data_IF_069278411539
#
_entry.id   IF_069278411539
#
_cell.length_a   1.000
_cell.length_b   1.000
_cell.length_c   1.000
_cell.angle_alpha   90.00
_cell.angle_beta   90.00
_cell.angle_gamma   90.00
#
_symmetry.space_group_name_H-M   'P 1'
#
loop_
_entity.id
_entity.type
_entity.pdbx_description
1 polymer ?
#
# COMPACT_ATOMS: atom_id res chain seq x y z
N UNK A 1 -11.69 -4.51 -8.37
CA UNK A 1 -11.22 -3.28 -8.84
C UNK A 1 -9.64 -2.95 -7.63
N UNK A 2 -8.87 -3.12 -8.01
CA UNK A 2 -7.73 -2.78 -7.34
C UNK A 2 -7.23 -1.06 -8.12
N UNK A 3 -6.90 -0.26 -6.93
CA UNK A 3 -6.70 1.33 -6.47
C UNK A 3 -7.93 1.85 -7.02
N UNK A 4 -9.30 1.52 -6.09
CA UNK A 4 -10.17 2.16 -6.41
C UNK A 4 -10.18 3.54 -6.33
N UNK A 5 -8.76 4.14 -5.50
CA UNK A 5 -8.42 5.59 -5.46
C UNK A 5 -7.91 6.86 -6.47
N UNK A 6 -8.04 5.45 -7.52
CA UNK A 6 -7.36 6.51 -8.93
C UNK A 6 -8.54 6.95 -9.63
N UNK A 7 -10.10 6.55 -9.36
CA UNK A 7 -10.97 6.92 -9.90
C UNK A 7 -11.40 8.02 -9.57
N UNK A 8 -11.62 9.20 -10.06
CA UNK A 8 -12.79 10.42 -10.02
C UNK A 8 -14.27 10.14 -9.27
N UNK A 9 -14.06 10.96 -8.40
CA UNK A 9 -15.84 11.13 -7.92
C UNK A 9 -17.03 10.54 -8.64
N UNK A 10 -17.18 10.98 -9.82
CA UNK A 10 -18.04 11.01 -10.83
C UNK A 10 -18.27 9.40 -10.99
N UNK A 11 -17.06 8.91 -11.12
CA UNK A 11 -16.53 7.13 -11.58
C UNK A 11 -17.45 6.42 -10.90
N UNK A 12 -16.75 6.71 -10.08
CA UNK A 12 -17.00 6.14 -8.31
C UNK A 12 -18.36 5.63 -8.26
N UNK A 13 -19.55 7.06 -8.23
CA UNK A 13 -20.76 7.54 -8.41
C UNK A 13 -21.50 6.41 -9.60
N UNK A 14 -20.89 6.49 -10.69
CA UNK A 14 -21.54 6.34 -11.46
C UNK A 14 -21.53 4.52 -11.22
N UNK A 15 -20.39 3.52 -10.61
CA UNK A 15 -20.09 2.91 -10.82
C UNK A 15 -21.09 1.95 -9.52
N UNK A 16 -21.04 3.29 -8.63
CA UNK A 16 -22.48 2.81 -7.18
C UNK A 16 -23.88 2.86 -8.17
N UNK A 17 -23.88 3.13 -8.86
CA UNK A 17 -25.40 3.72 -9.86
C UNK A 17 -25.80 2.26 -10.25
N UNK A 18 -24.86 1.71 -10.91
CA UNK A 18 -25.02 0.46 -12.21
C UNK A 18 -24.89 -0.12 -10.56
N UNK A 19 -24.15 -0.65 -9.83
CA UNK A 19 -24.17 -1.89 -9.17
C UNK A 19 -25.84 -1.59 -8.50
N UNK A 20 -26.32 -0.87 -7.45
CA UNK A 20 -27.10 -0.52 -7.30
C UNK A 20 -28.45 -0.98 -8.09
N UNK A 21 -28.33 -0.50 -9.08
CA UNK A 21 -29.57 -0.77 -10.31
C UNK A 21 -29.63 -1.99 -10.85
N UNK A 22 -28.55 -3.09 -10.82
CA UNK A 22 -28.18 -4.35 -11.61
C UNK A 22 -28.63 -5.46 -10.03
N UNK A 23 -28.69 -4.59 -9.05
CA UNK A 23 -28.90 -5.83 -7.23
C UNK A 23 -30.65 -4.96 -7.11
N UNK A 24 -31.21 -4.16 -7.70
CA UNK A 24 -32.56 -3.86 -7.56
C UNK A 24 -33.34 -4.90 -8.63
N UNK A 25 -32.87 -5.27 -10.04
CA UNK A 25 -33.27 -5.98 -10.61
C UNK A 25 -33.41 -7.26 -10.46
N UNK A 26 -33.14 -7.97 -9.21
CA UNK A 26 -32.99 -9.43 -8.70
C UNK A 26 -32.68 -10.47 -9.00
N UNK A 27 -31.76 -10.34 -10.23
CA UNK A 27 -31.53 -11.20 -10.93
C UNK A 27 -30.04 -11.90 -10.36
N UNK A 28 -29.28 -11.26 -9.94
CA UNK A 28 -27.98 -12.04 -9.86
C UNK A 28 -27.58 -11.86 -8.04
N UNK A 29 -26.79 -12.48 -7.34
CA UNK A 29 -25.74 -12.12 -6.30
C UNK A 29 -24.34 -11.54 -6.81
N UNK A 30 -24.45 -10.07 -6.76
CA UNK A 30 -23.60 -9.61 -6.73
C UNK A 30 -22.75 -9.18 -5.56
N UNK A 31 -21.55 -9.20 -5.53
CA UNK A 31 -20.20 -8.86 -4.59
C UNK A 31 -19.70 -7.98 -5.20
N UNK A 32 -19.14 -6.60 -4.62
CA UNK A 32 -18.04 -5.71 -5.20
C UNK A 32 -17.02 -5.86 -4.08
N UNK A 33 -15.62 -6.10 -4.43
CA UNK A 33 -14.23 -5.85 -3.78
C UNK A 33 -13.57 -5.16 -4.82
N UNK A 34 -12.92 -4.10 -3.99
CA UNK A 34 -12.34 -3.25 -3.65
C UNK A 34 -11.55 -2.90 -2.91
N UNK A 35 -9.77 -2.09 -3.58
CA UNK A 35 -8.89 -2.05 -2.71
C UNK A 35 -8.19 -0.40 -2.92
N UNK A 36 -7.59 -0.04 -2.30
CA UNK A 36 -7.08 1.50 -2.36
C UNK A 36 -6.69 2.05 -0.51
N UNK A 37 -5.69 3.53 -0.80
CA UNK A 37 -5.43 4.27 0.37
C UNK A 37 -6.54 4.68 0.92
N UNK A 38 -6.29 5.04 2.43
CA UNK A 38 -7.38 5.49 3.00
C UNK A 38 -7.70 6.62 2.60
N UNK A 39 -7.20 7.77 2.16
CA UNK A 39 -8.01 8.78 1.44
C UNK A 39 -9.07 8.60 1.13
N UNK A 40 -9.59 7.36 0.91
CA UNK A 40 -10.51 6.52 0.14
C UNK A 40 -11.95 6.93 1.06
N UNK A 41 -11.55 6.74 2.54
CA UNK A 41 -12.72 7.00 3.53
C UNK A 41 -13.21 8.64 3.68
N UNK A 42 -13.07 9.45 3.12
CA UNK A 42 -13.31 10.62 3.32
C UNK A 42 -14.27 11.36 2.17
N UNK A 43 -13.18 10.57 0.62
CA UNK A 43 -13.98 11.02 -0.31
C UNK A 43 -15.15 9.96 -0.81
N UNK A 44 -15.48 8.91 -0.90
CA UNK A 44 -15.99 8.09 -1.62
C UNK A 44 -17.48 7.46 -0.12
N UNK A 45 -17.48 7.69 1.46
CA UNK A 45 -18.28 7.50 2.24
C UNK A 45 -19.13 8.84 2.56
N UNK A 46 -18.37 10.06 2.89
CA UNK A 46 -18.87 11.22 3.14
C UNK A 46 -19.89 12.06 2.02
N UNK A 47 -19.83 11.72 0.73
CA UNK A 47 -20.66 12.05 -0.36
C UNK A 47 -22.31 11.44 -0.05
N UNK A 48 -23.53 12.67 0.17
CA UNK A 48 -24.81 12.90 -0.01
C UNK A 48 -25.58 11.96 -0.38
N UNK A 49 -24.79 11.53 -2.07
CA UNK A 49 -25.46 10.18 -2.47
C UNK A 49 -24.73 9.07 -2.57
N UNK A 50 -24.03 8.97 -1.83
CA UNK A 50 -23.30 7.38 -2.41
C UNK A 50 -23.50 6.33 -1.20
N UNK A 51 -24.92 6.15 -1.20
CA UNK A 51 -25.60 4.89 -0.33
C UNK A 51 -25.17 3.85 -0.17
N UNK A 52 -24.57 3.12 -1.94
CA UNK A 52 -23.61 2.34 -1.90
C UNK A 52 -22.39 1.72 -1.17
N UNK A 53 -21.68 2.45 -1.44
CA UNK A 53 -20.66 2.06 0.05
C UNK A 53 -20.90 2.73 1.35
N UNK A 54 -21.96 2.98 1.59
CA UNK A 54 -22.00 3.02 2.83
C UNK A 54 -22.15 1.77 3.71
N UNK A 55 -22.66 0.63 2.49
CA UNK A 55 -23.50 -0.82 3.14
C UNK A 55 -22.31 -1.07 2.76
N UNK A 56 -21.00 -1.13 2.17
CA UNK A 56 -20.21 -1.63 2.28
C UNK A 56 -19.13 -2.22 3.18
N UNK A 57 -18.92 -3.27 3.44
CA UNK A 57 -17.73 -3.90 4.66
C UNK A 57 -16.27 -2.96 4.46
N UNK A 58 -15.48 -2.47 5.13
CA UNK A 58 -14.01 -1.83 4.77
C UNK A 58 -13.65 -2.77 5.69
N UNK A 59 -12.44 -3.45 5.07
CA UNK A 59 -11.52 -4.11 6.03
C UNK A 59 -10.52 -3.65 6.06
N UNK A 60 -9.85 -2.81 7.05
CA UNK A 60 -8.22 -2.30 7.05
C UNK A 60 -7.24 -3.50 7.28
N UNK A 61 -6.53 -3.56 5.82
CA UNK A 61 -5.10 -4.16 5.98
C UNK A 61 -4.35 -4.28 7.09
N UNK A 62 -3.97 -4.90 8.06
CA UNK A 62 -3.04 -4.43 8.76
C UNK A 62 -1.39 -4.49 8.44
N UNK A 63 -0.36 -4.19 8.70
CA UNK A 63 0.82 -4.92 8.86
C UNK A 63 1.30 -6.20 8.64
N UNK A 64 2.30 -6.47 7.70
CA UNK A 64 2.99 -7.74 7.78
C UNK A 64 3.30 -7.67 9.20
N UNK A 65 3.18 -9.15 9.62
CA UNK A 65 3.85 -10.01 10.65
C UNK A 65 5.27 -10.39 10.36
N UNK A 66 5.99 -10.77 11.30
CA UNK A 66 7.69 -11.02 11.34
C UNK A 66 6.85 -12.32 10.67
N UNK A 67 6.05 -12.95 11.38
CA UNK A 67 5.74 -14.28 10.14
C UNK A 67 5.65 -14.62 9.12
N UNK A 68 4.78 -13.31 8.51
CA UNK A 68 4.24 -13.35 7.06
C UNK A 68 5.71 -12.73 6.22
N UNK A 69 6.84 -11.98 7.26
CA UNK A 69 7.70 -11.41 6.45
C UNK A 69 8.90 -12.86 6.08
N UNK A 70 9.03 -13.70 7.50
CA UNK A 70 9.16 -15.05 6.90
C UNK A 70 9.06 -15.67 6.28
N UNK A 71 7.48 -16.40 5.84
CA UNK A 71 6.86 -17.21 4.76
C UNK A 71 7.13 -16.16 3.64
N UNK A 72 7.03 -14.81 2.95
CA UNK A 72 6.79 -14.22 1.96
C UNK A 72 8.83 -14.18 1.41
N UNK A 73 9.60 -13.97 2.24
CA UNK A 73 10.90 -13.97 1.70
C UNK A 73 11.05 -15.63 1.56
N UNK A 74 10.96 -16.76 2.66
CA UNK A 74 11.58 -17.90 2.36
C UNK A 74 11.13 -18.80 1.39
N UNK A 75 9.32 -18.45 1.04
CA UNK A 75 8.41 -19.60 -0.02
C UNK A 75 9.19 -19.73 -1.62
N UNK A 76 9.03 -17.89 -2.10
CA UNK A 76 9.72 -17.55 -3.04
C UNK A 76 10.81 -17.91 -3.60
N UNK A 77 11.90 -18.07 -2.95
CA UNK A 77 13.31 -18.27 -3.16
C UNK A 77 13.41 -20.07 -2.96
N UNK A 78 12.79 -20.69 -2.07
CA UNK A 78 12.79 -22.53 -2.40
C UNK A 78 11.66 -22.89 -3.75
N UNK A 79 10.62 -21.75 -4.14
CA UNK A 79 10.07 -22.83 -5.50
C UNK A 79 11.33 -22.27 -6.02
N UNK A 80 11.59 -20.76 -6.37
CA UNK A 80 12.29 -20.91 -7.71
C UNK A 80 13.83 -21.64 -7.11
N UNK A 81 14.07 -22.90 -6.47
CA UNK A 81 15.17 -23.48 -6.57
C UNK A 81 16.19 -23.39 -5.74
N UNK A 82 16.32 -21.76 -5.32
CA UNK A 82 17.20 -21.25 -4.36
C UNK A 82 17.18 -21.87 -2.46
N UNK A 83 18.18 -21.44 -1.72
CA UNK A 83 18.83 -21.81 -0.38
C UNK A 83 18.94 -20.41 0.45
N UNK A 84 18.15 -20.12 1.71
CA UNK A 84 18.54 -18.85 2.60
C UNK A 84 19.32 -19.35 3.62
N UNK A 85 20.27 -19.37 4.08
CA UNK A 85 20.54 -19.17 5.52
C UNK A 85 19.54 -19.03 6.53
N UNK A 86 19.39 -19.66 7.65
CA UNK A 86 18.30 -19.48 8.91
C UNK A 86 18.65 -17.90 9.16
N UNK A 87 20.13 -17.55 9.47
CA UNK A 87 20.35 -16.33 10.61
C UNK A 87 19.94 -15.35 9.29
N UNK A 88 20.27 -15.64 7.78
CA UNK A 88 19.59 -14.27 6.91
C UNK A 88 18.36 -14.36 6.74
N UNK A 89 17.50 -15.03 6.71
CA UNK A 89 16.06 -15.56 6.58
C UNK A 89 15.62 -14.47 7.96
N UNK A 90 15.85 -14.68 9.10
CA UNK A 90 15.71 -14.04 10.37
C UNK A 90 16.11 -12.39 9.96
N UNK A 91 17.27 -12.21 9.50
CA UNK A 91 17.64 -10.70 9.39
C UNK A 91 16.59 -10.05 8.27
N UNK A 92 16.45 -10.95 7.12
CA UNK A 92 15.64 -9.99 6.61
C UNK A 92 14.40 -9.89 6.61
N UNK A 93 13.16 -11.02 7.74
CA UNK A 93 12.35 -10.58 7.99
C UNK A 93 12.17 -9.75 9.25
N UNK A 94 13.37 -9.50 9.98
CA UNK A 94 13.27 -8.34 10.99
C UNK A 94 13.25 -6.90 10.09
N UNK A 95 14.28 -6.80 9.09
CA UNK A 95 14.07 -5.49 8.25
C UNK A 95 12.72 -5.02 7.47
N UNK A 96 11.86 -6.02 7.04
CA UNK A 96 10.77 -5.83 6.90
C UNK A 96 9.90 -4.60 7.22
N UNK A 97 9.76 -4.88 8.35
CA UNK A 97 9.38 -3.63 9.66
C UNK A 97 7.58 -3.67 8.97
N UNK A 98 6.82 -4.77 8.84
CA UNK A 98 5.68 -4.59 8.73
C UNK A 98 5.37 -4.36 7.21
N UNK A 99 6.27 -3.74 6.32
CA UNK A 99 6.06 -2.98 4.76
C UNK A 99 5.94 -4.05 3.71
N UNK A 100 4.67 -4.41 3.25
CA UNK A 100 4.79 -5.47 2.01
C UNK A 100 5.95 -4.74 0.68
N UNK A 101 6.11 -3.22 1.02
CA UNK A 101 6.70 -3.24 -0.37
C UNK A 101 8.20 -3.23 0.18
N UNK A 102 8.59 -3.01 1.29
CA UNK A 102 9.69 -3.41 1.35
C UNK A 102 10.39 -4.66 1.52
N UNK A 103 9.80 -5.75 1.85
CA UNK A 103 9.66 -7.18 1.46
C UNK A 103 9.62 -7.42 0.26
N UNK A 104 9.14 -6.61 -0.67
CA UNK A 104 9.17 -7.03 -1.97
C UNK A 104 10.41 -6.32 -2.42
N UNK A 105 10.98 -5.16 -2.27
CA UNK A 105 12.52 -4.98 -2.58
C UNK A 105 13.80 -5.19 -1.92
N UNK A 106 13.53 -6.21 -0.96
CA UNK A 106 14.19 -7.21 0.03
C UNK A 106 14.62 -7.98 -0.94
N UNK A 107 13.40 -8.84 -1.13
CA UNK A 107 13.17 -10.20 -1.60
C UNK A 107 13.92 -10.11 -2.77
N UNK A 108 13.94 -9.47 -3.93
CA UNK A 108 14.11 -9.16 -4.76
C UNK A 108 15.58 -8.97 -5.18
N UNK A 109 15.74 -8.25 -4.26
CA UNK A 109 17.60 -7.54 -4.38
C UNK A 109 18.48 -8.77 -3.61
N UNK A 110 18.22 -9.80 -2.91
CA UNK A 110 18.82 -10.79 -2.40
C UNK A 110 19.20 -11.59 -3.53
N UNK A 111 17.90 -11.75 -4.12
CA UNK A 111 18.01 -12.91 -4.90
C UNK A 111 18.70 -12.33 -5.85
N UNK A 112 19.15 -11.37 -6.14
CA UNK A 112 20.44 -10.84 -7.67
C UNK A 112 21.67 -11.10 -7.09
N UNK A 113 21.52 -10.26 -5.53
CA UNK A 113 23.39 -10.19 -4.54
C UNK A 113 23.99 -11.63 -4.38
N UNK A 114 22.54 -12.39 -4.03
CA UNK A 114 23.28 -13.55 -4.13
C UNK A 114 23.64 -14.40 -5.08
N UNK A 115 23.38 -13.94 -6.60
CA UNK A 115 23.34 -14.92 -7.65
C UNK A 115 22.61 -15.82 -7.72
N UNK A 116 21.39 -16.33 -6.87
CA UNK A 116 20.51 -16.82 -6.27
C UNK A 116 20.07 -17.91 -8.53
N UNK A 117 19.08 -19.18 -8.19
CA UNK A 117 19.97 -20.12 -7.28
C UNK A 117 20.99 -20.49 -6.96
N UNK A 118 22.07 -20.58 -8.03
CA UNK A 118 22.76 -20.78 -7.72
C UNK A 118 24.07 -20.99 -6.72
N UNK A 119 23.87 -19.93 -5.85
CA UNK A 119 24.57 -19.63 -4.54
C UNK A 119 23.32 -19.39 -3.30
N UNK A 120 23.61 -19.84 -2.13
CA UNK A 120 22.71 -20.03 -1.28
C UNK A 120 22.79 -18.40 -0.50
N UNK A 121 21.78 -17.44 -0.22
CA UNK A 121 21.38 -16.52 0.67
C UNK A 121 22.25 -16.39 1.72
N UNK A 122 22.91 -15.71 2.06
CA UNK A 122 23.47 -15.29 3.30
C UNK A 122 23.25 -14.04 3.78
N UNK A 123 23.70 -13.36 4.76
CA UNK A 123 23.58 -12.36 5.68
C UNK A 123 24.28 -11.20 4.94
N UNK A 124 25.30 -11.72 4.14
CA UNK A 124 26.06 -10.07 3.27
C UNK A 124 25.08 -10.40 2.14
N UNK A 125 24.52 -10.39 1.45
CA UNK A 125 23.80 -10.81 0.49
C UNK A 125 22.53 -9.30 1.09
N UNK A 126 21.66 -9.84 2.28
CA UNK A 126 21.07 -9.71 2.97
C UNK A 126 21.23 -8.18 3.10
N UNK A 127 22.53 -7.97 4.08
CA UNK A 127 22.87 -6.78 4.39
C UNK A 127 22.25 -4.99 3.42
N UNK A 128 23.33 -6.36 1.80
CA UNK A 128 23.31 -5.13 0.61
C UNK A 128 21.57 -4.84 0.23
N UNK A 129 20.98 -5.73 0.20
CA UNK A 129 19.83 -6.03 0.14
C UNK A 129 18.84 -4.68 0.92
N UNK A 130 18.90 -4.49 2.41
CA UNK A 130 18.29 -3.94 3.25
C UNK A 130 18.96 -2.38 2.84
N UNK A 131 20.06 -1.97 2.65
CA UNK A 131 20.31 -0.69 2.39
C UNK A 131 20.30 -0.01 1.04
N UNK A 132 20.30 -1.38 -0.15
CA UNK A 132 19.28 -0.60 -0.93
C UNK A 132 17.37 -0.76 -1.26
N UNK A 133 17.15 -1.36 -0.45
CA UNK A 133 15.82 -1.30 -0.46
C UNK A 133 15.67 0.25 0.04
N UNK A 134 16.19 0.43 1.79
CA UNK A 134 15.71 1.94 2.46
C UNK A 134 16.21 2.83 1.40
N UNK A 135 17.37 2.94 0.36
CA UNK A 135 17.47 4.04 -0.26
C UNK A 135 16.48 3.88 -1.29
N UNK A 136 16.06 3.25 -1.84
CA UNK A 136 14.96 2.75 -3.18
C UNK A 136 13.38 3.49 -2.53
N UNK A 137 13.27 3.24 -1.28
CA UNK A 137 11.77 3.47 -0.09
C UNK A 137 11.99 5.15 -0.40
N UNK A 138 13.68 6.13 0.11
CA UNK A 138 13.17 7.18 -0.01
C UNK A 138 13.23 7.71 -0.85
N UNK A 139 13.65 7.47 -1.57
CA UNK A 139 13.66 8.07 -3.56
C UNK A 139 12.69 7.94 -3.92
N UNK A 140 11.93 6.92 -3.79
CA UNK A 140 10.29 7.10 -4.12
C UNK A 140 9.43 7.63 -3.20
N UNK A 141 9.38 7.78 -2.07
CA UNK A 141 9.48 9.07 -1.08
C UNK A 141 9.10 10.31 -1.33
N UNK A 142 10.20 10.67 -1.77
CA UNK A 142 10.58 12.56 -3.07
C UNK A 142 10.71 12.50 -4.01
N UNK A 143 10.14 12.72 -5.19
CA UNK A 143 9.26 13.88 -5.26
C UNK A 143 7.91 14.01 -5.76
N UNK A 144 6.91 13.96 -4.93
CA UNK A 144 5.29 14.03 -5.18
C UNK A 144 4.67 14.80 -4.42
N UNK A 145 4.77 15.73 -3.29
CA UNK A 145 4.78 16.00 -2.56
C UNK A 145 4.63 17.63 -2.32
N UNK A 146 5.84 18.39 -3.17
CA UNK A 146 6.26 19.97 -3.22
C UNK A 146 5.62 20.87 -3.68
N UNK A 147 5.03 20.33 -4.49
CA UNK A 147 4.79 21.61 -5.66
C UNK A 147 3.33 21.73 -6.40
N UNK A 148 2.69 22.12 -5.45
CA UNK A 148 1.56 22.89 -5.36
C UNK A 148 0.69 23.55 -4.13
N UNK A 149 1.57 24.14 -3.61
CA UNK A 149 0.74 25.52 -2.88
C UNK A 149 1.56 26.49 -3.13
N UNK A 150 1.77 26.82 -3.81
CA UNK A 150 1.80 28.41 -4.17
C UNK A 150 0.63 28.91 -5.15
N UNK A 151 -0.18 29.82 -4.47
CA UNK A 151 -1.35 30.60 -4.83
C UNK A 151 -2.20 31.22 -3.95
N UNK A 152 -1.79 32.44 -3.12
CA UNK A 152 -2.23 33.50 -2.55
C UNK A 152 -3.27 33.26 -1.52
N UNK A 153 -3.18 33.57 -0.34
CA UNK A 153 -4.26 34.67 -0.03
C UNK A 153 -3.43 35.41 1.15
N UNK A 154 -3.67 36.40 0.58
CA UNK A 154 -2.87 37.92 1.43
C UNK A 154 -3.03 37.95 2.81
N UNK A 155 -2.15 38.19 4.04
CA UNK A 155 -1.63 38.20 4.99
C UNK A 155 -2.13 39.81 5.40
N UNK A 156 -3.72 39.93 5.84
CA UNK A 156 -3.91 41.52 6.10
C UNK A 156 -4.88 41.04 7.36
N UNK A 157 -4.38 41.32 8.57
CA UNK A 157 -4.69 41.98 9.85
C UNK A 157 -5.55 40.73 10.98
N UNK A 158 -4.68 39.59 11.61
CA UNK A 158 -5.14 39.26 12.55
C UNK A 158 -4.45 40.58 14.05
N UNK A 159 -5.46 41.44 14.21
CA UNK A 159 -5.24 42.35 15.20
C UNK A 159 -7.19 42.43 16.27
N UNK A 160 -7.11 41.61 17.31
CA UNK A 160 -8.17 42.12 18.16
C UNK A 160 -9.50 40.82 17.55
N UNK A 161 -9.65 40.03 18.41
CA UNK A 161 -10.49 39.76 19.44
C UNK A 161 -9.99 38.63 20.03
N UNK A 162 -10.22 39.34 21.34
CA UNK A 162 -9.83 38.37 22.97
C UNK A 162 -10.58 39.53 23.78
N UNK A 163 -11.53 40.09 23.52
CA UNK A 163 -12.32 40.68 24.95
C UNK A 163 -14.09 40.38 24.63
N UNK A 164 -14.65 39.55 25.82
CA UNK A 164 -16.25 39.11 25.96
C UNK A 164 -16.57 38.25 25.14
#
# INVERSE_FOLDING_TARGET
MCELHSANKDEARRLASDIQHITKKGQLPLAFVGAGLLEMKYTLMEGKKNTFFKRCYSYDLPPLTYSDALQGIQSPIKEAGGTITSTALRSAAFAVDGSPYKMQLIGHTVWKAAGAPANEVDNFAVGLAVESAEDTMLKNISPRNVVAREGGLDIASVSDISRC
#
